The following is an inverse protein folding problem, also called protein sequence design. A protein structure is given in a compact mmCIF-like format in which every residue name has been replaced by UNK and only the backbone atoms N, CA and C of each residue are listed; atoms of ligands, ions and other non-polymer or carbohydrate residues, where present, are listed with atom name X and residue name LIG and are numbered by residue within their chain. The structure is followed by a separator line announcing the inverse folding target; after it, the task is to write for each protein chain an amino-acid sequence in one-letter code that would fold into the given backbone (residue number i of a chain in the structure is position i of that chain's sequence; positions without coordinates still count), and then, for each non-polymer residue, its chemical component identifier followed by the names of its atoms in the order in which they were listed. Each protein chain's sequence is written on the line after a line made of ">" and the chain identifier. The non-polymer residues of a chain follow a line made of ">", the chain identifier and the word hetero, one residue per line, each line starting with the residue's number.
data_IF_394221810452
#
_entry.id   IF_394221810452
#
_cell.length_a   1.000
_cell.length_b   1.000
_cell.length_c   1.000
_cell.angle_alpha   90.00
_cell.angle_beta   90.00
_cell.angle_gamma   90.00
#
_symmetry.space_group_name_H-M   'P 1'
#
loop_
_entity.id
_entity.type
_entity.pdbx_description
1 polymer ?
#
# COMPACT_ATOMS: atom_id res chain seq x y z
N UNK A 1 5.19 -4.49 -15.17
CA UNK A 1 6.81 -4.68 -14.83
C UNK A 1 6.62 -5.50 -15.32
N UNK A 2 7.88 -5.67 -15.98
CA UNK A 2 9.11 -6.50 -16.52
C UNK A 2 10.32 -6.89 -15.49
N UNK A 3 9.50 -7.25 -13.83
CA UNK A 3 10.18 -7.41 -12.80
C UNK A 3 11.13 -6.08 -12.64
N UNK A 4 10.96 -5.28 -12.77
CA UNK A 4 11.97 -3.57 -12.79
C UNK A 4 11.53 -3.92 -10.83
N UNK A 5 12.42 -3.06 -10.68
CA UNK A 5 12.63 -2.54 -8.64
C UNK A 5 11.93 -1.04 -8.70
N UNK A 6 11.60 -0.95 -7.88
CA UNK A 6 11.16 0.25 -7.43
C UNK A 6 11.78 0.02 -5.57
N UNK A 7 12.91 0.78 -5.63
CA UNK A 7 13.26 1.08 -4.03
C UNK A 7 13.08 2.52 -3.64
N UNK A 8 12.47 2.27 -2.33
CA UNK A 8 11.68 3.93 -1.41
C UNK A 8 13.15 3.89 -0.41
N UNK A 9 14.00 3.44 -0.34
CA UNK A 9 15.24 3.99 0.26
C UNK A 9 14.63 4.50 2.10
N UNK A 10 13.99 3.56 2.29
CA UNK A 10 13.02 3.89 3.28
C UNK A 10 13.93 3.95 5.23
N UNK A 11 15.45 3.57 5.12
CA UNK A 11 15.85 3.57 6.02
C UNK A 11 16.12 4.86 6.81
N UNK A 12 16.45 6.08 6.27
CA UNK A 12 16.73 7.27 6.75
C UNK A 12 15.22 7.57 7.35
N UNK A 13 14.06 7.25 7.16
CA UNK A 13 12.82 7.75 7.59
C UNK A 13 12.35 6.97 8.57
N UNK A 14 12.98 5.55 8.70
CA UNK A 14 12.52 4.49 9.80
C UNK A 14 13.42 5.08 11.31
N UNK A 15 14.74 5.64 10.88
CA UNK A 15 15.81 6.03 11.83
C UNK A 15 14.87 7.37 12.32
N UNK A 16 14.78 8.49 11.55
CA UNK A 16 14.05 9.67 12.36
C UNK A 16 12.95 9.76 13.07
N UNK A 17 11.93 8.46 12.30
CA UNK A 17 11.00 8.32 13.15
C UNK A 17 10.80 7.66 14.15
N UNK A 18 12.00 6.48 14.66
CA UNK A 18 12.28 5.86 15.59
C UNK A 18 12.53 6.85 16.94
N UNK A 19 13.40 7.63 16.45
CA UNK A 19 13.70 8.76 16.75
C UNK A 19 12.81 10.12 17.53
N UNK A 20 11.91 9.95 16.79
CA UNK A 20 11.02 11.27 17.18
C UNK A 20 11.19 12.77 16.31
N UNK A 21 11.75 12.15 15.31
CA UNK A 21 12.70 13.85 14.63
C UNK A 21 12.09 14.02 13.25
N UNK A 22 10.81 13.16 12.69
CA UNK A 22 10.08 13.67 11.80
C UNK A 22 8.98 15.13 12.28
N UNK A 23 9.33 16.37 11.46
CA UNK A 23 8.06 17.18 10.91
C UNK A 23 7.44 17.19 10.48
N UNK A 24 7.18 15.75 9.43
CA UNK A 24 6.02 15.10 8.35
C UNK A 24 5.57 13.69 8.69
N UNK A 25 4.71 13.55 7.94
CA UNK A 25 4.33 11.87 8.20
C UNK A 25 5.35 11.44 6.89
N UNK A 26 6.02 9.72 7.10
CA UNK A 26 6.55 9.64 6.19
C UNK A 26 5.63 8.99 4.60
N UNK A 27 6.43 9.26 3.19
CA UNK A 27 6.24 9.20 2.44
C UNK A 27 5.47 7.03 2.23
N UNK A 28 4.56 7.06 1.54
CA UNK A 28 4.44 6.08 0.70
C UNK A 28 5.01 5.67 -0.77
N UNK A 29 5.14 4.23 -0.61
CA UNK A 29 6.17 4.41 -2.72
C UNK A 29 5.28 4.40 -3.23
N UNK A 30 4.05 3.97 -3.27
CA UNK A 30 2.65 4.16 -4.53
C UNK A 30 1.71 4.40 -4.05
N UNK A 31 1.46 5.94 -4.29
CA UNK A 31 0.18 6.22 -4.15
C UNK A 31 -1.06 6.70 -5.27
N UNK A 32 -1.74 6.36 -5.52
CA UNK A 32 -3.08 6.81 -6.29
C UNK A 32 -4.26 7.13 -6.00
N UNK A 33 -4.26 8.04 -6.12
CA UNK A 33 -5.33 8.93 -5.78
C UNK A 33 -7.06 9.12 -6.74
N UNK A 34 -8.41 8.93 -6.55
CA UNK A 34 -9.41 9.67 -7.02
C UNK A 34 -8.96 9.30 -8.69
N UNK A 35 -9.09 7.86 -8.88
CA UNK A 35 -8.71 7.32 -9.95
C UNK A 35 -9.61 5.76 -11.14
N UNK A 36 -9.44 5.67 -12.08
CA UNK A 36 -10.05 4.62 -12.54
C UNK A 36 -8.98 4.12 -13.36
N UNK A 37 -9.43 2.51 -13.32
CA UNK A 37 -8.70 1.54 -14.64
C UNK A 37 -7.28 1.60 -13.75
N UNK A 38 -6.50 0.95 -13.05
CA UNK A 38 -5.74 0.88 -12.76
C UNK A 38 -5.08 -0.49 -12.46
N UNK A 39 -3.93 -0.81 -13.26
CA UNK A 39 -3.25 -1.92 -13.02
C UNK A 39 -1.63 -2.15 -12.72
N UNK A 40 -1.55 -2.36 -10.92
CA UNK A 40 0.08 -2.24 -10.93
C UNK A 40 0.25 -3.62 -10.86
N UNK A 41 1.38 -3.92 -11.95
CA UNK A 41 1.77 -5.73 -12.17
C UNK A 41 3.33 -5.97 -12.12
N UNK A 42 3.43 -6.94 -12.03
CA UNK A 42 4.94 -7.63 -12.15
C UNK A 42 6.01 -6.45 -12.18
N UNK A 43 6.43 -6.39 -10.40
CA UNK A 43 7.02 -5.05 -10.40
C UNK A 43 7.59 -5.65 -8.48
N UNK A 44 8.82 -5.57 -8.57
CA UNK A 44 9.76 -5.58 -7.26
C UNK A 44 9.92 -4.16 -6.50
N UNK A 45 8.99 -4.48 -4.72
CA UNK A 45 8.70 -3.27 -4.68
C UNK A 45 9.36 -3.29 -3.16
N UNK A 46 10.83 -2.89 -3.07
CA UNK A 46 11.77 -2.85 -1.59
C UNK A 46 11.55 -1.19 -1.10
N UNK A 47 11.80 -1.81 0.38
CA UNK A 47 12.26 -0.36 1.27
C UNK A 47 11.14 0.52 1.31
N UNK A 48 10.00 0.57 1.04
CA UNK A 48 9.13 1.87 1.79
C UNK A 48 9.51 2.58 2.93
N UNK A 49 9.26 3.67 2.75
CA UNK A 49 9.45 4.61 3.93
C UNK A 49 8.10 4.23 5.25
N UNK A 50 7.02 4.13 4.70
CA UNK A 50 5.88 3.99 5.29
C UNK A 50 5.23 2.72 4.05
N UNK A 51 3.57 2.94 3.87
CA UNK A 51 2.96 1.64 3.29
C UNK A 51 3.99 1.92 1.65
N UNK A 52 3.63 0.36 1.21
CA UNK A 52 3.95 0.55 -0.56
C UNK A 52 2.97 0.59 -1.32
N UNK A 53 1.49 0.39 -1.52
CA UNK A 53 0.75 0.09 -2.08
C UNK A 53 -0.41 0.66 -1.63
N UNK A 54 -0.66 1.93 -1.83
CA UNK A 54 -2.25 2.70 -1.29
C UNK A 54 -3.21 3.66 -2.41
N UNK A 55 -3.78 2.82 -3.22
CA UNK A 55 -4.74 3.12 -4.18
C UNK A 55 -6.00 3.65 -2.86
N UNK A 56 -6.62 5.28 -3.48
CA UNK A 56 -7.41 5.52 -2.62
C UNK A 56 -8.52 6.32 -2.86
N UNK A 57 -9.61 6.30 -2.59
CA UNK A 57 -11.10 6.92 -3.54
C UNK A 57 -10.90 6.10 -4.84
N UNK A 58 -10.20 4.96 -5.60
CA UNK A 58 -10.02 4.88 -6.92
C UNK A 58 -11.16 3.74 -7.01
N UNK A 59 -11.22 3.18 -8.02
CA UNK A 59 -12.22 2.12 -8.93
C UNK A 59 -11.63 1.07 -9.83
N UNK A 60 -11.99 -0.02 -10.08
CA UNK A 60 -11.67 -0.69 -11.04
C UNK A 60 -10.06 -1.31 -11.29
N UNK A 61 -10.02 -1.92 -10.02
CA UNK A 61 -7.84 -2.04 -9.63
C UNK A 61 -7.61 -3.47 -9.60
N UNK A 62 -6.51 -3.48 -10.23
CA UNK A 62 -5.59 -5.09 -10.41
C UNK A 62 -4.44 -4.73 -10.24
N UNK A 63 -4.20 -5.55 -8.60
CA UNK A 63 -2.62 -5.43 -8.37
C UNK A 63 -2.80 -7.11 -8.41
N UNK A 64 -1.13 -7.05 -9.44
CA UNK A 64 -0.80 -8.52 -9.63
C UNK A 64 0.56 -9.20 -9.54
N UNK A 65 1.04 -9.79 -9.04
CA UNK A 65 2.39 -10.22 -9.78
C UNK A 65 3.48 -9.92 -8.88
N UNK A 66 2.99 -9.08 -8.08
CA UNK A 66 4.01 -8.06 -7.15
C UNK A 66 4.47 -9.12 -5.98
N UNK A 67 6.33 -8.70 -6.08
CA UNK A 67 6.85 -8.74 -5.19
C UNK A 67 7.82 -7.82 -3.70
N UNK A 68 6.61 -7.56 -2.66
CA UNK A 68 6.68 -6.71 -1.88
C UNK A 68 7.34 -7.20 -0.58
N UNK A 69 8.86 -6.71 -0.23
CA UNK A 69 10.27 -7.21 1.15
C UNK A 69 10.11 -5.89 1.73
N UNK A 70 9.71 -5.63 2.68
CA UNK A 70 9.92 -5.08 3.64
C UNK A 70 10.74 -5.33 5.17
N UNK A 71 11.44 -4.54 6.10
CA UNK A 71 12.27 -5.33 7.09
C UNK A 71 11.29 -5.44 7.95
N UNK A 72 10.98 -6.68 8.42
CA UNK A 72 10.08 -7.07 9.79
C UNK A 72 9.88 -6.23 10.95
N UNK A 73 11.08 -5.57 11.07
CA UNK A 73 11.24 -4.80 12.19
C UNK A 73 11.03 -3.65 12.10
N UNK A 74 10.15 -3.08 11.04
CA UNK A 74 10.01 -1.49 10.65
C UNK A 74 8.45 -1.08 10.13
N UNK A 75 7.61 -0.39 11.50
CA UNK A 75 6.64 -0.48 11.66
C UNK A 75 5.84 0.39 10.62
N UNK A 76 4.80 0.31 10.46
CA UNK A 76 3.73 0.87 9.35
C UNK A 76 4.61 0.77 7.78
N UNK A 77 5.38 -0.57 7.48
CA UNK A 77 5.29 -1.35 5.95
C UNK A 77 4.56 -1.81 5.32
N UNK A 78 3.02 -1.58 5.74
CA UNK A 78 1.89 -2.36 5.48
C UNK A 78 2.19 -2.60 3.53
N UNK A 79 2.06 -3.62 3.04
CA UNK A 79 1.81 -4.03 1.68
C UNK A 79 0.76 -3.41 1.19
N UNK A 80 -0.37 -3.83 0.86
CA UNK A 80 -1.04 -3.86 -0.25
C UNK A 80 -2.38 -2.76 0.53
N UNK A 81 -2.79 -1.37 0.55
CA UNK A 81 -3.94 -0.64 1.24
C UNK A 81 -5.16 -0.01 0.23
N UNK A 82 -6.08 -1.05 0.04
CA UNK A 82 -6.84 -0.30 -0.53
C UNK A 82 -7.96 0.11 0.11
N UNK A 83 -7.77 1.68 0.40
CA UNK A 83 -8.78 2.55 0.87
C UNK A 83 -10.18 3.90 0.41
N UNK A 84 -11.00 3.46 0.68
CA UNK A 84 -12.19 3.82 0.30
C UNK A 84 -12.38 2.89 -1.43
N UNK A 85 -12.18 1.59 -1.97
CA UNK A 85 -11.81 1.25 -3.21
C UNK A 85 -12.95 0.28 -3.75
N UNK A 86 -13.18 0.47 -4.73
CA UNK A 86 -14.61 -0.42 -5.19
C UNK A 86 -13.87 -0.76 -6.61
N UNK A 87 -13.79 -2.64 -6.19
CA UNK A 87 -13.74 -3.21 -7.61
C UNK A 87 -12.28 -3.33 -7.28
N UNK A 88 -11.57 -3.92 -6.44
CA UNK A 88 -10.58 -4.63 -6.46
C UNK A 88 -9.78 -5.81 -6.34
N UNK A 89 -9.17 -6.36 -7.23
CA UNK A 89 -8.26 -7.75 -7.09
C UNK A 89 -7.02 -7.41 -6.65
N UNK A 90 -6.88 -8.48 -6.08
CA UNK A 90 -4.91 -8.18 -5.33
C UNK A 90 -5.18 -9.78 -5.39
N UNK A 91 -3.94 -10.16 -6.48
CA UNK A 91 -3.83 -11.91 -7.02
C UNK A 91 -1.96 -11.98 -6.92
N UNK A 92 -1.73 -13.38 -6.94
CA UNK A 92 -0.72 -13.97 -7.35
C UNK A 92 0.99 -12.90 -6.77
N UNK A 93 0.80 -12.45 -5.88
CA UNK A 93 1.66 -11.43 -4.92
C UNK A 93 2.45 -11.99 -3.73
N UNK A 94 3.62 -11.88 -3.71
CA UNK A 94 4.49 -12.48 -2.56
C UNK A 94 4.53 -11.34 -1.59
N UNK A 95 4.21 -11.36 -0.56
CA UNK A 95 4.55 -10.17 0.69
C UNK A 95 5.27 -10.68 1.80
N UNK A 96 6.37 -9.89 1.80
CA UNK A 96 7.02 -9.64 3.42
C UNK A 96 6.85 -8.68 3.84
N UNK A 97 5.93 -8.00 4.76
CA UNK A 97 5.44 -6.91 5.50
C UNK A 97 6.19 -7.22 7.22
N UNK A 98 6.99 -5.80 7.73
CA UNK A 98 6.84 -5.61 9.13
C UNK A 98 5.73 -5.39 10.08
N UNK A 99 4.52 -5.18 8.82
CA UNK A 99 3.08 -5.12 9.48
C UNK A 99 1.78 -6.00 8.84
N UNK A 100 1.20 -4.70 8.46
CA UNK A 100 -0.18 -5.62 7.92
C UNK A 100 -0.15 -6.09 6.30
N UNK A 101 0.04 -7.43 5.46
CA UNK A 101 0.21 -7.62 4.45
C UNK A 101 -0.47 -7.05 3.11
N UNK A 102 -1.89 -7.08 4.07
CA UNK A 102 -2.89 -6.67 2.96
C UNK A 102 -3.47 -5.68 4.09
N UNK A 103 -4.75 -4.69 3.95
CA UNK A 103 -5.17 -3.80 4.97
C UNK A 103 -6.59 -3.20 4.07
N UNK A 104 -7.66 -3.28 4.40
CA UNK A 104 -8.80 -2.60 3.43
C UNK A 104 -9.00 -1.72 4.52
N UNK A 105 -9.32 -0.68 3.93
CA UNK A 105 -9.58 0.83 4.91
C UNK A 105 -10.50 1.29 4.23
N UNK A 106 -11.10 2.18 4.68
CA UNK A 106 -12.38 3.23 4.47
C UNK A 106 -12.71 4.49 5.36
N UNK A 107 -11.43 5.19 4.72
CA UNK A 107 -11.38 6.50 5.51
C UNK A 107 -10.96 6.86 6.80
N UNK A 108 -10.74 8.45 7.34
CA UNK A 108 -10.30 8.30 8.38
C UNK A 108 -11.24 9.08 9.51
N UNK A 109 -11.79 8.25 10.66
CA UNK A 109 -12.54 9.01 11.28
C UNK A 109 -13.63 9.78 10.86
N UNK A 110 -13.74 11.12 11.36
CA UNK A 110 -14.84 12.22 10.53
C UNK A 110 -15.07 12.71 9.27
N UNK A 111 -13.73 12.39 8.74
CA UNK A 111 -13.55 12.85 7.47
C UNK A 111 -13.96 11.52 6.61
N UNK A 112 -13.56 10.26 7.15
CA UNK A 112 -14.49 9.05 5.82
C UNK A 112 -15.79 9.04 6.31
N UNK A 113 -16.18 9.40 7.69
CA UNK A 113 -17.34 9.34 7.81
C UNK A 113 -18.46 10.24 6.91
N UNK A 114 -18.05 11.24 6.55
CA UNK A 114 -18.25 12.75 5.97
C UNK A 114 -18.07 12.45 4.36
N UNK A 115 -17.05 11.83 3.85
CA UNK A 115 -17.02 11.14 2.59
C UNK A 115 -17.73 10.13 2.14
N UNK A 116 -17.94 9.46 2.97
CA UNK A 116 -19.21 7.87 2.55
C UNK A 116 -19.13 7.09 1.83
N UNK A 117 -17.37 7.05 1.57
CA UNK A 117 -17.39 5.79 0.26
C UNK A 117 -16.52 5.04 0.90
N UNK A 118 -17.42 3.31 1.00
CA UNK A 118 -16.88 2.26 1.59
C UNK A 118 -15.64 1.87 0.66
N UNK A 119 -14.81 0.89 1.16
CA UNK A 119 -13.97 -0.21 0.35
C UNK A 119 -15.06 -1.48 0.12
N UNK A 120 -15.13 -1.31 -0.91
CA UNK A 120 -15.96 -2.78 -1.81
C UNK A 120 -16.19 -3.76 -2.56
N UNK A 121 -16.54 -4.84 -2.91
CA UNK A 121 -16.06 -6.17 -3.70
C UNK A 121 -14.68 -5.80 -3.95
N UNK A 122 -14.18 -6.30 -3.12
CA UNK A 122 -12.60 -6.80 -2.85
C UNK A 122 -12.24 -8.40 -2.86
N UNK A 123 -11.39 -8.88 -3.58
CA UNK A 123 -11.20 -9.93 -3.92
C UNK A 123 -9.97 -10.19 -3.41
N UNK A 124 -9.54 -11.08 -2.79
CA UNK A 124 -7.70 -11.42 -2.34
C UNK A 124 -8.02 -12.74 -2.36
N UNK A 125 -7.00 -13.22 -3.63
CA UNK A 125 -6.11 -15.24 -3.53
C UNK A 125 -5.14 -14.84 -4.21
N UNK A 126 -4.55 -16.35 -3.92
CA UNK A 126 -3.20 -16.60 -3.90
C UNK A 126 -2.24 -15.73 -3.51
N UNK A 127 -1.77 -14.96 -2.47
CA UNK A 127 -1.22 -14.45 -1.78
C UNK A 127 -0.05 -15.07 -0.69
N UNK A 128 1.09 -15.08 -1.16
CA UNK A 128 2.40 -15.72 -0.17
C UNK A 128 3.15 -14.74 0.44
#
# INVERSE_FOLDING_TARGET
>A
GNNGTIDGQGSIWWEKFKKGQLKITRPYLIEIMYSDQIQISNLTLINSPSWFVHPVYSSNIIVNGLTILAPLNVPNTDGINPDSCTNVRIEDNYIESGDDCIAIKSGWDQYGIKFGKPSEHIIIRRIK
#
